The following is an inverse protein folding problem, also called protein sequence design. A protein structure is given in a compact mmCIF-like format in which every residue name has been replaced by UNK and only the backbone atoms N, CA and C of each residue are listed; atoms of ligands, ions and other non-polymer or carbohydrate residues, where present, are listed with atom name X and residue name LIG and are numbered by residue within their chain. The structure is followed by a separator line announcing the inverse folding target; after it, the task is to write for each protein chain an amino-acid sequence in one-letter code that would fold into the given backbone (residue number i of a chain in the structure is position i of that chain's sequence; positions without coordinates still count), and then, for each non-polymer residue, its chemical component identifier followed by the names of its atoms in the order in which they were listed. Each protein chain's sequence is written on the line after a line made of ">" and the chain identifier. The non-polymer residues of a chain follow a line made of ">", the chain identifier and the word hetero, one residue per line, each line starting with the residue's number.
data_IF_299584041258
#
_entry.id   IF_299584041258
#
_cell.length_a   1.000
_cell.length_b   1.000
_cell.length_c   1.000
_cell.angle_alpha   90.00
_cell.angle_beta   90.00
_cell.angle_gamma   90.00
#
_symmetry.space_group_name_H-M   'P 1'
#
loop_
_entity.id
_entity.type
_entity.pdbx_description
1 polymer ?
#
# COMPACT_ATOMS: atom_id res chain seq x y z
N UNK A 1 25.64 6.79 -0.34
CA UNK A 1 24.55 5.64 -0.30
C UNK A 1 23.01 6.44 0.21
N UNK A 2 23.29 7.10 1.14
CA UNK A 2 21.67 7.47 1.61
C UNK A 2 20.89 8.36 0.20
N UNK A 3 21.76 9.03 -0.53
CA UNK A 3 21.57 10.19 -1.23
C UNK A 3 20.98 9.49 -2.39
N UNK A 4 21.10 8.91 -2.55
CA UNK A 4 21.20 7.97 -4.15
C UNK A 4 19.50 6.99 -4.24
N UNK A 5 19.20 6.61 -2.81
CA UNK A 5 18.04 6.00 -2.52
C UNK A 5 16.62 6.96 -2.71
N UNK A 6 16.88 8.03 -2.41
CA UNK A 6 15.86 8.93 -2.24
C UNK A 6 15.73 9.64 -3.54
N UNK A 7 16.95 10.17 -4.31
CA UNK A 7 16.63 10.46 -5.74
C UNK A 7 15.95 9.42 -6.51
N UNK A 8 16.37 8.24 -6.73
CA UNK A 8 15.24 6.54 -6.89
C UNK A 8 14.11 5.88 -6.51
N UNK A 9 13.91 6.47 -5.34
CA UNK A 9 12.21 6.03 -4.51
C UNK A 9 11.74 6.09 -5.44
N UNK A 10 10.83 4.45 -5.59
CA UNK A 10 9.69 4.55 -6.40
C UNK A 10 8.55 5.47 -6.38
N UNK A 11 8.65 6.08 -4.79
CA UNK A 11 7.58 7.46 -4.67
C UNK A 11 5.91 6.43 -4.50
N UNK A 12 6.31 5.14 -3.64
CA UNK A 12 5.42 4.31 -3.59
C UNK A 12 5.27 3.27 -2.53
N UNK A 13 4.55 3.22 -1.65
CA UNK A 13 4.16 1.88 -0.75
C UNK A 13 4.79 1.12 -1.51
N UNK A 14 6.10 0.25 -0.68
CA UNK A 14 6.70 -1.18 -0.84
C UNK A 14 5.68 -1.93 0.29
N UNK A 15 4.97 -3.03 -1.24
CA UNK A 15 4.00 -3.78 -0.82
C UNK A 15 4.95 -5.02 -0.27
N UNK A 16 5.44 -5.33 -1.59
CA UNK A 16 6.41 -6.47 -1.10
C UNK A 16 6.65 -6.93 -0.16
N UNK A 17 7.76 -6.02 0.86
CA UNK A 17 7.76 -5.98 1.52
C UNK A 17 7.09 -7.12 3.08
N UNK A 18 5.56 -6.25 2.69
CA UNK A 18 4.91 -6.86 3.90
C UNK A 18 4.07 -8.19 3.30
N UNK A 19 4.35 -8.59 1.71
CA UNK A 19 3.70 -9.69 1.30
C UNK A 19 4.58 -10.79 1.14
N UNK A 20 6.21 -10.28 1.33
CA UNK A 20 7.30 -11.43 1.53
C UNK A 20 7.12 -11.79 3.35
N UNK A 21 6.97 -10.87 3.67
CA UNK A 21 7.45 -11.44 5.38
C UNK A 21 5.91 -12.19 6.08
N UNK A 22 5.05 -11.80 5.10
CA UNK A 22 3.25 -12.65 5.35
C UNK A 22 4.02 -14.50 5.19
N UNK A 23 4.71 -14.43 3.72
CA UNK A 23 4.69 -15.69 3.22
C UNK A 23 5.94 -16.25 4.06
N UNK A 24 7.01 -15.55 4.43
CA UNK A 24 7.90 -16.12 5.65
C UNK A 24 7.77 -16.62 6.91
N UNK A 25 7.06 -16.46 7.00
CA UNK A 25 6.03 -16.77 8.76
C UNK A 25 4.95 -18.15 8.69
N UNK A 26 6.13 -19.23 9.34
CA UNK A 26 4.65 -20.85 9.27
C UNK A 26 3.53 -19.88 10.49
N UNK A 27 3.27 -19.37 10.81
CA UNK A 27 1.96 -19.53 11.50
C UNK A 27 1.39 -18.13 11.18
N UNK A 28 1.05 -17.92 10.09
CA UNK A 28 0.68 -16.86 9.32
C UNK A 28 -0.52 -16.29 10.16
N UNK A 29 -1.45 -16.88 10.80
CA UNK A 29 -2.81 -16.82 11.85
C UNK A 29 -2.71 -15.14 12.50
N UNK A 30 -0.96 -15.29 12.92
CA UNK A 30 -0.77 -14.47 14.08
C UNK A 30 -0.17 -12.58 13.14
N UNK A 31 -0.10 -13.18 12.20
CA UNK A 31 0.77 -12.00 11.84
C UNK A 31 -0.07 -10.62 11.19
N UNK A 32 -1.15 -10.47 11.10
CA UNK A 32 -2.13 -9.17 11.55
C UNK A 32 -2.92 -9.23 12.80
N UNK A 33 -2.11 -8.17 12.70
CA UNK A 33 -2.68 -8.03 14.44
C UNK A 33 -4.63 -7.46 14.72
N UNK A 34 -5.32 -7.44 15.43
CA UNK A 34 -6.72 -7.13 15.35
C UNK A 34 -6.50 -5.47 14.93
N UNK A 35 -6.05 -4.64 14.80
CA UNK A 35 -5.62 -3.62 14.76
C UNK A 35 -5.39 -2.93 13.17
N UNK A 36 -4.99 -4.01 12.49
CA UNK A 36 -3.89 -3.80 11.23
C UNK A 36 -5.04 -3.04 10.39
N UNK A 37 -6.62 -3.20 10.16
CA UNK A 37 -7.72 -2.92 9.73
C UNK A 37 -7.57 -1.42 9.88
N UNK A 38 -7.51 -0.83 11.36
CA UNK A 38 -7.15 0.38 11.35
C UNK A 38 -6.54 1.44 10.83
N UNK A 39 -4.63 0.95 10.93
CA UNK A 39 -3.58 1.36 10.16
C UNK A 39 -3.76 1.34 8.62
N UNK A 40 -4.36 0.07 7.41
CA UNK A 40 -4.44 0.21 6.83
C UNK A 40 -5.89 0.85 5.67
N UNK A 41 -6.68 1.16 6.84
CA UNK A 41 -7.97 2.18 6.85
C UNK A 41 -8.87 1.15 5.96
N UNK A 42 -9.01 -0.08 6.03
CA UNK A 42 -10.01 -0.93 5.21
C UNK A 42 -9.08 -2.30 5.80
N UNK A 43 -10.28 -3.57 6.11
CA UNK A 43 -10.34 -5.00 5.43
C UNK A 43 -9.96 -5.46 4.47
N UNK A 44 -10.06 -4.95 3.41
CA UNK A 44 -9.61 -5.45 2.27
C UNK A 44 -8.32 -5.73 1.72
N UNK A 45 -6.93 -5.15 2.36
CA UNK A 45 -6.07 -5.22 1.92
C UNK A 45 -5.09 -6.63 2.74
N UNK A 46 -5.87 -7.05 3.59
CA UNK A 46 -5.28 -8.32 4.53
C UNK A 46 -5.57 -9.26 4.05
N UNK A 47 -7.08 -9.17 3.45
CA UNK A 47 -7.94 -10.08 2.93
C UNK A 47 -7.06 -10.52 1.39
N UNK A 48 -7.04 -9.47 0.51
CA UNK A 48 -5.93 -9.67 -0.78
C UNK A 48 -4.77 -10.70 -0.92
N UNK A 49 -4.13 -10.05 0.42
CA UNK A 49 -2.79 -11.03 0.69
C UNK A 49 -3.07 -12.22 1.12
N UNK A 50 -4.07 -12.16 1.92
CA UNK A 50 -4.50 -13.80 2.53
C UNK A 50 -4.95 -14.69 1.06
N UNK A 51 -5.23 -13.91 0.33
CA UNK A 51 -5.93 -14.78 -0.86
C UNK A 51 -4.70 -14.84 -1.98
N UNK A 52 -3.51 -14.69 -1.59
CA UNK A 52 -2.80 -14.78 -2.29
C UNK A 52 -2.35 -13.30 -3.61
N UNK A 53 -3.51 -12.56 -3.58
CA UNK A 53 -3.28 -11.84 -4.84
C UNK A 53 -1.64 -11.38 -5.28
N UNK A 54 -1.58 -10.72 -6.44
CA UNK A 54 0.00 -10.20 -6.66
C UNK A 54 0.10 -8.82 -6.26
N UNK A 55 0.66 -8.14 -5.93
CA UNK A 55 0.91 -6.55 -5.65
C UNK A 55 0.12 -6.15 -7.00
N UNK A 56 0.57 -6.27 -8.07
CA UNK A 56 -0.28 -5.44 -9.20
C UNK A 56 -1.73 -5.56 -8.83
N UNK A 57 -2.36 -7.06 -9.03
CA UNK A 57 -3.92 -6.69 -8.83
C UNK A 57 -4.40 -6.07 -7.73
N UNK A 58 -3.41 -6.18 -6.05
CA UNK A 58 -3.78 -5.41 -5.41
C UNK A 58 -3.83 -3.67 -5.49
N UNK A 59 -3.04 -3.14 -6.30
CA UNK A 59 -2.82 -1.84 -6.61
C UNK A 59 -4.02 -1.55 -7.30
N UNK A 60 -4.14 -2.39 -8.14
CA UNK A 60 -5.45 -2.23 -9.48
C UNK A 60 -7.24 -2.09 -8.87
N UNK A 61 -6.84 -2.22 -7.28
CA UNK A 61 -8.54 -2.38 -6.64
C UNK A 61 -8.17 -0.96 -5.75
N UNK A 62 -7.17 -0.25 -5.59
CA UNK A 62 -7.42 1.41 -5.28
C UNK A 62 -6.84 1.85 -6.00
N UNK A 63 -6.63 2.08 -7.47
CA UNK A 63 -6.76 3.21 -8.38
C UNK A 63 -7.68 3.73 -8.47
N UNK A 64 -9.35 3.45 -8.32
CA UNK A 64 -10.60 4.49 -8.83
C UNK A 64 -10.37 5.75 -7.42
N UNK A 65 -9.98 4.53 -6.58
CA UNK A 65 -10.18 6.09 -5.15
C UNK A 65 -9.07 6.84 -5.23
N UNK A 66 -7.82 6.46 -5.43
CA UNK A 66 -6.61 7.24 -5.61
C UNK A 66 -6.97 8.21 -6.72
N UNK A 67 -7.64 8.53 -7.91
CA UNK A 67 -7.80 9.41 -8.74
C UNK A 67 -8.67 10.39 -8.31
N UNK A 68 -9.84 9.72 -8.09
CA UNK A 68 -11.02 10.36 -7.02
C UNK A 68 -9.91 11.26 -6.07
N UNK A 69 -9.07 10.57 -5.30
CA UNK A 69 -8.93 11.64 -4.19
C UNK A 69 -7.91 12.56 -4.89
N UNK A 70 -7.01 12.22 -5.77
CA UNK A 70 -6.11 13.50 -6.92
C UNK A 70 -7.33 14.97 -7.49
N UNK A 71 -8.11 14.14 -7.90
CA UNK A 71 -9.13 15.25 -7.84
C UNK A 71 -9.77 15.85 -7.02
N UNK A 72 -10.42 15.44 -6.36
CA UNK A 72 -10.50 16.46 -4.68
C UNK A 72 -9.47 17.23 -4.53
N UNK A 73 -7.97 16.67 -4.25
CA UNK A 73 -7.08 17.77 -3.41
C UNK A 73 -6.32 18.60 -4.42
N UNK A 74 -6.55 18.69 -5.80
CA UNK A 74 -6.44 20.19 -6.47
C UNK A 74 -7.30 21.28 -5.83
N UNK A 75 -8.05 21.06 -5.79
CA UNK A 75 -8.62 22.36 -4.85
C UNK A 75 -7.58 23.02 -3.84
N UNK A 76 -7.04 22.48 -2.94
CA UNK A 76 -6.18 22.60 -2.01
C UNK A 76 -4.66 22.75 -2.12
N UNK A 77 -4.36 22.41 -3.34
CA UNK A 77 -3.05 22.29 -3.69
C UNK A 77 -2.57 24.39 -3.29
N UNK A 78 -1.53 24.30 -2.68
CA UNK A 78 -0.43 25.40 -2.92
C UNK A 78 0.34 25.49 -3.25
N UNK A 79 0.79 24.34 -3.89
CA UNK A 79 2.28 23.61 -4.82
C UNK A 79 1.87 23.45 -6.07
N UNK A 80 2.72 23.51 -6.75
CA UNK A 80 2.58 22.50 -8.18
C UNK A 80 2.24 21.25 -8.04
N UNK A 81 0.95 20.85 -8.91
CA UNK A 81 1.13 19.05 -9.02
C UNK A 81 2.25 18.31 -9.55
N UNK A 82 2.59 17.25 -9.04
CA UNK A 82 3.45 16.38 -9.49
C UNK A 82 3.50 15.27 -10.37
#
# INVERSE_FOLDING_TARGET
>A
AHINWLKNHPRKLNLLWLMEAYAAIPDSVLFFESTFDKHSGSKLLQKQIKQGLSETQIRQTWTNKIELFKKQRKRYLLYPDF
#
